data_IF_608431286860
#
_entry.id   IF_608431286860
#
_cell.length_a   1.000
_cell.length_b   1.000
_cell.length_c   1.000
_cell.angle_alpha   90.00
_cell.angle_beta   90.00
_cell.angle_gamma   90.00
#
_symmetry.space_group_name_H-M   'P 1'
#
loop_
_entity.id
_entity.type
_entity.pdbx_description
1 polymer ?
#
# COMPACT_ATOMS: atom_id res chain seq x y z
N UNK A 1 7.57 2.42 -20.24
CA UNK A 1 7.24 3.58 -20.66
C UNK A 1 8.00 4.20 -21.31
N UNK A 2 8.08 4.92 -21.95
CA UNK A 2 9.12 5.80 -22.99
C UNK A 2 8.15 7.29 -23.13
N UNK A 3 8.05 7.98 -22.33
CA UNK A 3 7.54 9.00 -23.07
C UNK A 3 8.96 10.15 -22.66
N UNK A 4 9.16 11.10 -23.22
CA UNK A 4 10.11 12.41 -23.19
C UNK A 4 8.96 13.14 -22.28
N UNK A 5 9.97 14.62 -21.88
CA UNK A 5 9.65 15.62 -21.31
C UNK A 5 8.39 16.39 -22.47
N UNK A 6 8.79 16.68 -23.58
CA UNK A 6 8.18 17.74 -24.08
C UNK A 6 6.84 16.32 -24.78
N UNK A 7 6.66 15.12 -24.88
CA UNK A 7 5.59 14.68 -24.86
C UNK A 7 4.25 14.92 -23.64
N UNK A 8 4.76 15.24 -22.43
CA UNK A 8 3.81 15.25 -21.24
C UNK A 8 3.24 16.55 -21.47
N UNK A 9 2.16 17.40 -21.72
CA UNK A 9 0.70 17.58 -21.28
C UNK A 9 0.12 18.37 -19.97
N UNK A 10 0.08 19.03 -19.42
CA UNK A 10 -0.59 19.55 -18.55
C UNK A 10 -2.29 18.96 -18.35
N UNK A 11 -2.88 18.15 -17.85
CA UNK A 11 -3.85 17.18 -17.64
C UNK A 11 -4.08 16.33 -18.60
N UNK A 12 -2.84 15.22 -18.99
CA UNK A 12 -2.77 14.05 -19.68
C UNK A 12 -2.85 13.12 -17.99
N UNK A 13 -3.83 12.19 -18.06
CA UNK A 13 -4.08 10.74 -17.11
C UNK A 13 -3.19 9.64 -18.00
N UNK A 14 -2.78 9.37 -16.38
CA UNK A 14 -2.44 7.35 -17.30
C UNK A 14 -3.03 6.88 -16.21
N UNK A 15 -3.50 5.77 -16.72
CA UNK A 15 -4.19 4.97 -16.05
C UNK A 15 -3.06 3.59 -16.09
N UNK A 16 -2.71 3.79 -14.15
CA UNK A 16 -1.76 3.31 -13.55
C UNK A 16 -2.23 1.48 -13.46
N UNK A 17 -3.66 1.46 -13.97
CA UNK A 17 -4.23 -0.19 -13.17
C UNK A 17 -4.64 -0.30 -11.65
N UNK A 18 -4.78 -1.60 -11.05
CA UNK A 18 -4.94 -1.99 -10.13
C UNK A 18 -4.12 -3.26 -9.45
N UNK A 19 -3.90 -3.34 -8.43
CA UNK A 19 -3.42 -3.86 -7.37
C UNK A 19 -4.11 -4.76 -6.50
N UNK A 20 -3.92 -5.47 -6.37
CA UNK A 20 -4.95 -5.86 -4.67
C UNK A 20 -4.17 -6.81 -3.94
N UNK A 21 -3.58 -6.00 -2.91
CA UNK A 21 -3.38 -6.35 -1.28
C UNK A 21 -3.58 -7.66 -0.81
N UNK A 22 -2.82 -8.96 -0.93
CA UNK A 22 -3.16 -10.11 -0.25
C UNK A 22 -2.85 -10.16 1.14
N UNK A 23 -3.75 -10.43 2.43
CA UNK A 23 -2.93 -10.67 4.14
C UNK A 23 -1.26 -10.96 3.98
N UNK A 24 -1.18 -11.71 3.28
CA UNK A 24 0.18 -12.25 3.58
C UNK A 24 1.12 -11.12 3.32
N UNK A 25 1.39 -10.40 1.92
CA UNK A 25 2.07 -9.58 1.28
C UNK A 25 1.66 -8.58 2.52
N UNK A 26 0.82 -7.79 2.41
CA UNK A 26 0.56 -6.92 3.90
C UNK A 26 1.61 -6.97 5.25
N UNK A 27 1.58 -8.34 5.95
CA UNK A 27 2.04 -8.67 6.94
C UNK A 27 3.32 -8.98 6.51
N UNK A 28 3.97 -9.04 5.49
CA UNK A 28 5.16 -9.06 5.09
C UNK A 28 6.26 -7.58 4.43
N UNK A 29 5.29 -7.12 4.38
CA UNK A 29 5.60 -5.50 4.57
C UNK A 29 5.73 -4.79 5.62
N UNK A 30 4.87 -5.25 6.14
CA UNK A 30 5.02 -3.87 7.78
C UNK A 30 5.87 -4.63 8.58
N UNK A 31 6.16 -5.80 8.43
CA UNK A 31 7.34 -6.95 9.83
C UNK A 31 8.52 -5.68 9.09
N UNK A 32 8.56 -5.42 7.93
CA UNK A 32 10.25 -5.18 7.55
C UNK A 32 10.13 -3.88 8.03
N UNK A 33 8.91 -2.95 7.51
CA UNK A 33 9.22 -1.44 7.25
C UNK A 33 8.43 -0.82 8.21
N UNK A 34 7.44 -1.40 8.81
CA UNK A 34 6.67 -0.38 9.56
C UNK A 34 5.66 -1.73 10.45
N UNK A 35 6.48 -1.87 11.35
CA UNK A 35 5.75 -3.10 12.07
C UNK A 35 5.38 -2.50 13.63
N UNK A 36 3.44 -1.83 13.48
CA UNK A 36 3.07 -1.91 13.90
C UNK A 36 2.03 -2.75 14.08
N UNK A 37 1.53 -3.10 15.51
CA UNK A 37 0.58 -4.24 15.86
C UNK A 37 -0.82 -4.60 14.80
N UNK A 38 -1.52 -3.32 14.32
CA UNK A 38 -2.34 -3.31 13.29
C UNK A 38 -1.59 -3.71 12.29
N UNK A 39 -0.84 -3.60 11.47
CA UNK A 39 -0.25 -4.29 10.33
C UNK A 39 -0.13 -5.65 10.14
N UNK A 40 0.74 -6.27 11.50
CA UNK A 40 1.11 -7.45 11.52
C UNK A 40 0.13 -8.28 12.67
N UNK A 41 -0.44 -8.30 12.91
CA UNK A 41 -1.22 -9.17 13.87
C UNK A 41 -2.38 -8.87 14.09
N UNK A 42 -3.21 -10.25 13.33
CA UNK A 42 -4.83 -10.29 13.30
C UNK A 42 -5.37 -9.93 14.70
N UNK A 43 -5.15 -10.66 15.72
CA UNK A 43 -5.49 -10.53 16.95
C UNK A 43 -5.65 -9.22 17.73
N UNK A 44 -4.30 -8.63 18.01
CA UNK A 44 -4.19 -7.64 18.38
C UNK A 44 -4.97 -5.97 17.42
N UNK A 45 -4.93 -6.56 16.08
CA UNK A 45 -5.53 -5.26 15.28
C UNK A 45 -7.00 -5.31 15.23
N UNK A 46 -7.51 -5.69 16.26
CA UNK A 46 -8.94 -5.80 16.54
C UNK A 46 -9.71 -5.09 17.75
N UNK A 47 -8.56 -4.36 18.41
CA UNK A 47 -8.65 -3.46 19.60
C UNK A 47 -7.79 -2.59 19.05
N UNK A 48 -7.47 -2.13 17.70
CA UNK A 48 -6.98 -0.59 16.96
C UNK A 48 -8.56 0.15 16.14
N UNK A 49 -7.98 1.16 16.06
CA UNK A 49 -8.84 1.82 15.76
C UNK A 49 -9.89 1.21 14.26
N UNK A 50 -8.85 0.52 13.51
CA UNK A 50 -9.39 -0.05 12.20
C UNK A 50 -10.09 -1.27 12.62
N UNK A 51 -10.23 -2.38 13.71
CA UNK A 51 -10.75 -3.33 14.18
C UNK A 51 -10.50 -4.51 13.15
N UNK A 52 -9.48 -4.48 12.94
CA UNK A 52 -8.60 -5.77 11.77
C UNK A 52 -7.05 -5.32 10.78
N UNK A 53 -6.41 -5.84 10.43
CA UNK A 53 -5.39 -5.88 9.96
C UNK A 53 -5.55 -4.39 9.02
N UNK A 54 -4.66 -3.70 8.03
CA UNK A 54 -4.72 -2.92 7.70
C UNK A 54 -3.28 -2.69 6.79
N UNK A 55 -3.06 -2.39 5.68
CA UNK A 55 -2.05 -2.07 4.82
C UNK A 55 -1.20 -0.91 5.44
N UNK A 56 0.24 -0.96 5.75
CA UNK A 56 0.89 0.68 6.05
C UNK A 56 0.31 1.42 4.54
N UNK A 57 0.55 3.23 5.16
CA UNK A 57 0.58 4.08 4.61
C UNK A 57 1.49 4.16 3.34
N UNK A 58 2.61 3.22 3.87
CA UNK A 58 4.03 3.09 2.89
C UNK A 58 3.97 2.29 2.11
N UNK A 59 3.13 1.02 2.20
CA UNK A 59 3.00 0.34 1.41
C UNK A 59 2.29 0.20 0.25
N UNK A 60 1.24 1.24 0.76
CA UNK A 60 0.20 1.66 -0.39
C UNK A 60 1.02 2.67 -1.27
N UNK A 61 2.07 3.50 -0.94
CA UNK A 61 2.55 4.32 -1.56
C UNK A 61 3.77 3.85 -2.17
N UNK A 62 4.00 2.57 -2.17
CA UNK A 62 5.30 1.82 -3.02
C UNK A 62 4.96 0.88 -4.32
N UNK A 63 3.57 0.92 -4.28
CA UNK A 63 2.55 0.18 -5.07
C UNK A 63 2.08 1.20 -6.48
#
# INVERSE_FOLDING_TARGET
MTRWFEDINPGDNLALGSHTFELDEIIAFNLEYDNQYFHTDPELAKHSHFGGIIASGWHTACV
#
